data_IF_499136455507
#
_entry.id   IF_499136455507
#
_cell.length_a   1.000
_cell.length_b   1.000
_cell.length_c   1.000
_cell.angle_alpha   90.00
_cell.angle_beta   90.00
_cell.angle_gamma   90.00
#
_symmetry.space_group_name_H-M   'P 1'
#
loop_
_entity.id
_entity.type
_entity.pdbx_description
1 polymer ?
#
# COMPACT_ATOMS: atom_id res chain seq x y z
N UNK A 1 -6.27 -25.86 -6.45
CA UNK A 1 -6.59 -24.74 -6.74
C UNK A 1 -4.84 -23.82 -6.23
N UNK A 2 -4.16 -22.67 -6.92
CA UNK A 2 -3.17 -22.04 -7.04
C UNK A 2 -3.42 -21.41 -6.46
N UNK A 3 -2.19 -20.07 -5.59
CA UNK A 3 -2.42 -19.25 -4.93
C UNK A 3 -1.52 -18.34 -5.76
N UNK A 4 -2.33 -16.42 -5.38
CA UNK A 4 -1.80 -15.93 -6.39
C UNK A 4 -2.05 -14.49 -5.24
N UNK A 5 -0.91 -13.65 -5.20
CA UNK A 5 -0.86 -12.31 -4.92
C UNK A 5 -0.36 -11.51 -5.58
N UNK A 6 -1.69 -10.32 -5.26
CA UNK A 6 -1.36 -9.07 -6.61
C UNK A 6 -0.66 -8.07 -5.31
N UNK A 7 -0.28 -7.58 -6.83
CA UNK A 7 0.94 -5.90 -6.22
C UNK A 7 0.77 -4.94 -6.88
N UNK A 8 -0.13 -4.13 -6.54
CA UNK A 8 -0.25 -2.64 -7.60
C UNK A 8 -0.53 -1.53 -6.21
N UNK A 9 0.03 -0.54 -6.84
CA UNK A 9 -0.51 1.04 -6.07
C UNK A 9 -1.14 1.68 -6.80
N UNK A 10 -2.52 2.30 -5.92
CA UNK A 10 -3.77 2.80 -6.40
C UNK A 10 -3.68 4.01 -5.42
N UNK A 11 -4.34 5.11 -5.94
CA UNK A 11 -5.07 6.00 -5.14
C UNK A 11 -6.18 5.85 -4.94
N UNK A 12 -6.55 5.87 -4.02
CA UNK A 12 -8.31 5.87 -3.64
C UNK A 12 -8.19 6.68 -2.29
N UNK A 13 -9.65 7.46 -2.14
CA UNK A 13 -10.56 8.38 -1.12
C UNK A 13 -11.19 7.57 -0.67
N UNK A 14 -11.96 7.84 0.73
CA UNK A 14 -13.19 7.22 1.48
C UNK A 14 -14.36 8.18 0.59
N UNK A 15 -15.57 7.08 0.43
CA UNK A 15 -16.34 7.86 -0.97
C UNK A 15 -17.78 6.73 -0.25
N UNK A 16 -19.01 7.74 0.42
CA UNK A 16 -20.17 7.00 0.25
C UNK A 16 -20.85 7.16 -0.93
N UNK A 17 -21.60 5.72 -1.25
CA UNK A 17 -22.04 5.38 -2.21
C UNK A 17 -23.74 5.42 -1.80
N UNK A 18 -24.25 6.37 -1.88
CA UNK A 18 -25.95 6.27 -1.50
C UNK A 18 -26.72 6.65 -3.08
N UNK A 19 -27.95 5.93 -2.78
CA UNK A 19 -28.96 6.11 -3.83
C UNK A 19 -30.33 5.77 -2.52
N UNK A 20 -31.40 5.75 -3.75
CA UNK A 20 -32.33 5.60 -3.24
C UNK A 20 -33.19 4.20 -3.34
N UNK A 21 -33.33 3.73 -2.26
CA UNK A 21 -34.12 2.76 -2.21
C UNK A 21 -34.96 2.28 -2.70
N UNK A 22 -35.93 1.70 -3.89
CA UNK A 22 -37.42 1.62 -3.85
C UNK A 22 -37.87 0.05 -3.46
N UNK A 23 -36.95 -0.59 -2.66
CA UNK A 23 -37.57 -1.97 -2.30
C UNK A 23 -38.19 -1.65 -0.69
N UNK A 24 -39.33 -1.91 -0.60
CA UNK A 24 -40.11 -1.75 0.97
C UNK A 24 -41.01 -0.55 0.22
N UNK A 25 -42.12 -0.31 1.65
CA UNK A 25 -43.05 0.97 1.64
C UNK A 25 -42.64 2.23 1.60
N UNK A 26 -41.38 2.46 1.80
CA UNK A 26 -40.81 3.56 2.36
C UNK A 26 -39.37 3.62 1.48
N UNK A 27 -39.85 4.15 0.22
CA UNK A 27 -38.05 5.06 -0.05
C UNK A 27 -37.62 5.74 0.81
N UNK A 28 -35.66 4.89 0.46
CA UNK A 28 -34.96 6.08 1.64
C UNK A 28 -33.79 6.16 0.69
N UNK A 29 -32.82 7.04 1.56
CA UNK A 29 -31.74 6.89 0.60
C UNK A 29 -30.50 5.78 1.47
N UNK A 30 -30.01 4.69 1.10
CA UNK A 30 -29.12 3.89 0.98
C UNK A 30 -27.52 4.30 1.36
N UNK A 31 -27.28 4.41 2.37
CA UNK A 31 -25.75 5.28 1.86
C UNK A 31 -24.87 3.91 2.77
N UNK A 32 -23.65 3.81 1.69
CA UNK A 32 -22.96 2.77 1.96
C UNK A 32 -21.47 3.65 2.53
N UNK A 33 -20.65 3.10 2.87
CA UNK A 33 -19.08 3.42 3.27
C UNK A 33 -18.34 2.65 2.56
N UNK A 34 -17.14 3.00 1.67
CA UNK A 34 -16.20 2.44 0.46
C UNK A 34 -15.34 3.69 0.37
N UNK A 35 -14.65 3.48 -0.75
CA UNK A 35 -13.38 3.89 -1.07
C UNK A 35 -13.80 3.92 -2.73
N UNK A 36 -13.63 5.37 -3.45
CA UNK A 36 -13.14 5.19 -4.78
C UNK A 36 -11.93 5.29 -5.07
N UNK A 37 -11.34 4.26 -6.28
CA UNK A 37 -10.47 3.57 -6.38
C UNK A 37 -9.77 3.99 -7.56
N UNK A 38 -8.37 4.34 -7.46
CA UNK A 38 -8.47 5.15 -9.38
C UNK A 38 -6.90 4.45 -9.68
N UNK A 39 -7.26 3.41 -10.84
CA UNK A 39 -6.05 2.52 -10.39
C UNK A 39 -4.97 3.38 -11.62
N UNK A 40 -3.24 2.95 -11.72
CA UNK A 40 -2.73 3.68 -12.78
C UNK A 40 -2.61 3.86 -13.94
N UNK A 41 -3.71 2.91 -14.83
CA UNK A 41 -4.16 3.34 -16.06
C UNK A 41 -5.51 4.33 -16.41
N UNK A 42 -5.82 4.84 -15.07
CA UNK A 42 -6.71 5.56 -14.70
C UNK A 42 -8.53 5.55 -14.99
N UNK A 43 -8.32 4.09 -14.90
CA UNK A 43 -9.74 3.18 -14.52
C UNK A 43 -9.97 3.54 -13.20
N UNK A 44 -11.44 3.86 -12.56
CA UNK A 44 -11.81 3.96 -11.46
C UNK A 44 -13.01 2.92 -11.27
N UNK A 45 -12.97 2.80 -9.95
CA UNK A 45 -13.60 1.81 -9.35
C UNK A 45 -14.66 2.01 -7.66
N UNK A 46 -15.62 1.74 -7.64
CA UNK A 46 -16.00 1.76 -6.07
C UNK A 46 -15.67 0.39 -5.43
N UNK A 47 -14.99 0.37 -4.22
CA UNK A 47 -15.13 -0.80 -3.37
C UNK A 47 -15.65 -0.46 -2.06
N UNK A 48 -16.05 -1.53 -1.47
CA UNK A 48 -16.71 -1.06 0.19
C UNK A 48 -15.95 -1.01 0.82
N UNK A 49 -15.82 -0.42 2.17
CA UNK A 49 -15.10 -0.26 2.81
C UNK A 49 -14.20 -1.52 3.58
N UNK A 50 -14.69 -2.77 4.12
CA UNK A 50 -14.28 -3.80 4.45
C UNK A 50 -13.62 -4.37 3.70
N UNK A 51 -14.25 -4.83 2.11
CA UNK A 51 -13.08 -5.23 1.14
C UNK A 51 -12.20 -4.45 1.11
N UNK A 52 -12.03 -3.56 1.04
CA UNK A 52 -10.86 -2.51 0.37
C UNK A 52 -9.83 -2.43 1.69
N UNK A 53 -10.44 -2.14 2.77
CA UNK A 53 -8.87 -2.00 3.83
C UNK A 53 -8.54 -3.27 4.21
N UNK A 54 -9.43 -4.94 3.76
CA UNK A 54 -8.59 -5.97 3.97
C UNK A 54 -7.67 -6.43 2.55
N UNK A 55 -7.61 -5.43 1.45
CA UNK A 55 -7.04 -5.61 0.37
C UNK A 55 -5.88 -4.77 0.23
N UNK A 56 -6.00 -3.56 0.60
CA UNK A 56 -4.47 -2.47 0.85
C UNK A 56 -4.40 -2.18 2.05
N UNK A 57 -3.42 -1.82 2.24
CA UNK A 57 -3.15 -0.89 3.16
C UNK A 57 -2.07 0.50 2.67
N UNK A 58 -2.83 1.45 3.88
CA UNK A 58 -2.36 2.90 3.20
C UNK A 58 -0.96 3.19 3.64
N UNK A 59 -0.49 3.55 2.21
CA UNK A 59 1.35 4.06 2.35
C UNK A 59 1.44 5.30 3.52
N UNK A 60 2.65 5.12 4.12
CA UNK A 60 2.74 6.13 5.04
C UNK A 60 4.11 6.94 4.60
N UNK A 61 4.34 8.20 5.16
CA UNK A 61 5.78 8.86 5.35
C UNK A 61 6.27 7.71 6.14
N UNK A 62 7.59 7.65 5.38
CA UNK A 62 8.83 7.42 6.58
C UNK A 62 8.91 8.12 8.06
N UNK A 63 8.73 7.69 8.92
CA UNK A 63 9.11 8.21 10.46
C UNK A 63 9.90 9.21 10.73
N UNK A 64 9.74 9.84 11.19
CA UNK A 64 11.68 10.19 12.57
C UNK A 64 11.54 9.20 13.82
N UNK A 65 12.20 8.59 14.25
CA UNK A 65 12.01 8.38 15.74
C UNK A 65 13.32 8.07 16.35
N UNK A 66 12.93 8.87 17.70
CA UNK A 66 13.72 8.85 18.27
C UNK A 66 14.90 7.93 18.94
N UNK A 67 15.79 8.17 19.18
CA UNK A 67 16.94 7.45 19.96
C UNK A 67 16.56 7.48 21.28
N UNK A 68 15.96 6.11 21.80
CA UNK A 68 15.64 5.51 23.66
C UNK A 68 15.95 4.46 23.62
N UNK A 69 15.79 4.24 24.66
CA UNK A 69 16.45 3.17 25.04
C UNK A 69 14.87 2.16 24.80
N UNK A 70 14.94 1.03 24.00
CA UNK A 70 13.91 0.25 24.05
C UNK A 70 13.95 -1.11 24.27
N UNK A 71 13.43 -2.28 24.29
CA UNK A 71 13.09 -3.63 24.26
C UNK A 71 14.05 -4.00 22.92
N UNK A 72 15.25 -4.86 23.02
CA UNK A 72 16.03 -5.74 21.97
C UNK A 72 14.77 -6.35 20.90
N UNK A 73 13.78 -6.70 20.86
CA UNK A 73 12.42 -7.09 19.90
C UNK A 73 11.88 -5.88 19.12
N UNK A 74 11.99 -4.52 19.82
CA UNK A 74 11.26 -3.61 18.95
C UNK A 74 12.30 -2.81 18.38
N UNK A 75 13.72 -2.93 19.12
CA UNK A 75 15.13 -2.36 18.53
C UNK A 75 15.16 -3.51 17.02
N UNK A 76 15.30 -4.14 16.99
CA UNK A 76 15.43 -5.05 15.57
C UNK A 76 14.00 -4.71 14.63
N UNK A 77 12.70 -4.71 14.96
CA UNK A 77 11.78 -3.97 13.61
C UNK A 77 12.23 -3.01 13.53
N UNK A 78 12.34 -1.76 13.91
CA UNK A 78 13.32 -0.37 14.01
C UNK A 78 13.96 -0.90 12.77
N UNK A 79 15.31 -1.52 13.33
CA UNK A 79 16.69 -1.59 12.59
C UNK A 79 16.39 -2.26 10.94
N UNK A 80 15.16 -3.05 10.80
CA UNK A 80 15.12 -3.61 9.75
C UNK A 80 14.01 -2.91 8.92
N UNK A 81 13.53 -1.80 9.38
CA UNK A 81 12.68 -0.98 8.65
C UNK A 81 13.79 0.06 7.91
N UNK A 82 14.89 0.43 8.62
CA UNK A 82 15.90 1.34 8.58
C UNK A 82 15.92 0.30 6.72
N UNK A 83 16.95 -0.57 7.52
CA UNK A 83 17.59 -1.59 6.60
C UNK A 83 16.55 -1.61 4.79
N UNK A 84 15.71 -2.11 5.12
CA UNK A 84 14.48 -2.03 3.87
C UNK A 84 14.35 -0.72 2.96
N UNK A 85 13.98 0.31 4.18
CA UNK A 85 14.14 1.84 3.29
C UNK A 85 15.50 1.73 2.89
N UNK A 86 16.55 1.79 2.63
CA UNK A 86 17.42 2.02 2.28
C UNK A 86 17.63 1.00 0.79
N UNK A 87 17.56 -0.08 0.67
CA UNK A 87 17.50 -0.56 -0.15
C UNK A 87 16.69 -0.14 -1.50
N UNK A 88 15.05 -0.04 -0.88
CA UNK A 88 13.89 0.50 -1.59
C UNK A 88 14.60 1.72 -1.97
N UNK A 89 15.20 2.49 -1.58
CA UNK A 89 15.54 3.80 -1.92
C UNK A 89 16.82 3.54 -3.23
N UNK A 90 17.74 2.75 -2.95
CA UNK A 90 18.47 2.31 -3.89
C UNK A 90 17.46 1.56 -5.08
N UNK A 91 16.58 0.98 -4.85
CA UNK A 91 16.18 0.21 -6.04
C UNK A 91 15.45 1.37 -6.82
N UNK A 92 14.73 2.03 -6.29
CA UNK A 92 13.90 3.35 -6.76
C UNK A 92 14.97 4.60 -7.74
N UNK A 93 15.78 4.62 -7.11
CA UNK A 93 17.07 5.23 -7.86
C UNK A 93 17.73 4.55 -9.01
N UNK A 94 17.74 2.93 -8.93
CA UNK A 94 18.07 2.59 -10.06
C UNK A 94 17.15 2.32 -10.95
N UNK A 95 15.80 1.96 -10.92
CA UNK A 95 14.72 2.40 -11.67
C UNK A 95 14.41 3.35 -12.57
N UNK A 96 14.59 4.47 -11.61
CA UNK A 96 14.49 5.76 -11.91
C UNK A 96 15.56 6.30 -12.85
N UNK A 97 16.61 5.75 -12.82
CA UNK A 97 17.80 7.31 -13.59
C UNK A 97 18.76 5.92 -13.83
N UNK A 98 19.09 4.75 -13.61
CA UNK A 98 20.06 4.06 -14.53
C UNK A 98 19.30 3.89 -15.68
N UNK A 99 20.59 4.12 -16.73
CA UNK A 99 20.80 3.70 -18.03
C UNK A 99 20.94 1.95 -18.18
N UNK A 100 21.02 0.99 -16.99
CA UNK A 100 21.45 -0.32 -17.18
C UNK A 100 20.10 -0.82 -17.09
N UNK A 101 19.11 -0.20 -16.26
CA UNK A 101 18.12 -0.31 -16.27
C UNK A 101 17.01 -0.65 -17.13
N UNK A 102 17.37 0.32 -18.05
CA UNK A 102 16.71 0.75 -19.81
C UNK A 102 17.19 -0.43 -20.69
N UNK A 103 18.22 -0.92 -20.53
CA UNK A 103 18.60 -1.90 -21.31
C UNK A 103 18.55 -3.35 -20.82
N UNK A 104 17.73 -3.57 -19.28
CA UNK A 104 17.41 -5.05 -19.28
C UNK A 104 16.03 -5.54 -19.78
N UNK A 105 15.54 -6.55 -19.86
CA UNK A 105 14.35 -6.81 -20.92
C UNK A 105 13.03 -6.41 -20.08
N UNK A 106 12.15 -6.44 -20.73
CA UNK A 106 10.74 -5.95 -20.10
C UNK A 106 10.37 -6.81 -18.80
N UNK A 107 10.80 -8.14 -18.93
CA UNK A 107 10.21 -8.59 -17.35
C UNK A 107 10.83 -8.44 -16.54
N UNK A 108 12.26 -8.24 -16.56
CA UNK A 108 12.76 -7.59 -15.97
C UNK A 108 12.73 -6.65 -15.31
N UNK A 109 11.98 -5.78 -15.53
CA UNK A 109 11.59 -4.09 -15.37
C UNK A 109 10.33 -4.42 -14.73
N UNK A 110 9.88 -5.44 -15.01
CA UNK A 110 8.57 -5.57 -14.80
C UNK A 110 8.68 -6.21 -13.05
N UNK A 111 9.66 -7.00 -13.03
CA UNK A 111 10.32 -7.49 -11.05
C UNK A 111 10.37 -6.58 -10.36
N UNK A 112 11.57 -5.66 -11.20
CA UNK A 112 11.68 -4.45 -10.43
C UNK A 112 11.02 -3.62 -9.73
N UNK A 113 10.39 -3.39 -10.49
CA UNK A 113 9.22 -2.24 -9.90
C UNK A 113 7.94 -3.13 -9.02
N UNK A 114 7.63 -4.06 -9.77
CA UNK A 114 7.09 -5.00 -8.36
C UNK A 114 7.61 -5.39 -6.89
N UNK A 115 9.22 -5.93 -6.78
CA UNK A 115 9.86 -5.68 -6.17
C UNK A 115 9.88 -3.86 -4.85
N UNK A 116 9.98 -3.52 -5.94
CA UNK A 116 9.72 -1.86 -5.13
C UNK A 116 8.51 -1.72 -4.22
N UNK A 117 7.61 -2.04 -5.02
CA UNK A 117 6.24 -1.71 -4.74
C UNK A 117 5.54 -3.00 -3.15
N UNK A 118 6.36 -3.91 -2.95
CA UNK A 118 6.46 -4.98 -2.00
C UNK A 118 7.43 -4.51 -0.95
N UNK A 119 8.62 -3.77 -1.17
CA UNK A 119 9.03 -3.24 -0.23
C UNK A 119 8.42 -1.73 0.11
N UNK A 120 7.81 -1.51 -0.36
CA UNK A 120 7.16 -0.11 0.16
C UNK A 120 6.19 -0.45 0.99
N UNK A 121 5.33 -1.39 0.69
CA UNK A 121 4.44 -2.15 1.55
C UNK A 121 4.85 -3.08 3.05
N UNK A 122 5.91 -3.45 2.61
CA UNK A 122 6.56 -4.05 3.82
C UNK A 122 7.38 -3.05 4.72
N UNK A 123 7.33 -2.08 4.38
CA UNK A 123 7.77 -1.02 4.92
C UNK A 123 6.82 -0.26 5.64
N UNK A 124 5.64 -0.19 5.29
CA UNK A 124 4.76 0.57 5.82
C UNK A 124 3.81 -0.70 7.01
N UNK A 125 4.11 -1.75 6.60
CA UNK A 125 3.81 -2.93 7.43
C UNK A 125 4.71 -2.61 8.79
N UNK A 126 5.93 -2.52 8.24
CA UNK A 126 7.08 -2.07 10.30
C UNK A 126 6.73 -1.17 10.54
N UNK A 127 6.25 0.28 9.74
CA UNK A 127 5.71 1.66 10.80
C UNK A 127 4.64 1.71 11.40
N UNK A 128 4.01 0.30 11.07
CA UNK A 128 2.24 0.33 11.88
C UNK A 128 2.36 -0.58 12.91
N UNK A 129 3.30 -1.76 13.13
CA UNK A 129 4.31 -2.36 14.15
C UNK A 129 4.50 -1.70 14.84
N UNK A 130 5.73 -0.21 14.72
CA UNK A 130 6.07 0.32 15.20
C UNK A 130 5.66 1.66 16.26
N UNK A 131 4.80 1.94 15.32
CA UNK A 131 3.65 2.92 16.01
C UNK A 131 2.53 2.09 17.25
N UNK A 132 2.37 0.88 16.79
CA UNK A 132 2.05 0.12 17.74
C UNK A 132 2.23 -0.82 19.10
N UNK A 133 3.74 -0.35 18.99
CA UNK A 133 4.63 -0.62 20.39
C UNK A 133 3.76 -0.39 22.11
N UNK A 134 4.42 -1.27 22.56
CA UNK A 134 3.24 -1.16 23.99
C UNK A 134 4.52 -1.21 24.71
#
# INVERSE_FOLDING_TARGET
MEKYIGVKLISAEPQIEGGFSTAGQHGGIIAREGYKVVYEDGYKSWSPKDAFEKAYIKVKPFPSIEETARPPHQQRVIDEMYDLEEKRLKLNAFIGGSEIFTKLDLDEQSRLKQQSLVMQAYVTILIERIENFK
#
